data_IF_031000087008
#
_entry.id   IF_031000087008
#
_cell.length_a   1.000
_cell.length_b   1.000
_cell.length_c   1.000
_cell.angle_alpha   90.00
_cell.angle_beta   90.00
_cell.angle_gamma   90.00
#
_symmetry.space_group_name_H-M   'P 1'
#
loop_
_entity.id
_entity.type
_entity.pdbx_description
1 polymer ?
#
# COMPACT_ATOMS: atom_id res chain seq x y z
N UNK A 1 10.90 -0.42 -22.55
CA UNK A 1 9.68 -0.29 -22.00
C UNK A 1 8.56 0.26 -22.97
N UNK A 2 7.55 -0.55 -23.53
CA UNK A 2 6.15 -0.70 -24.10
C UNK A 2 5.39 0.64 -23.89
N UNK A 3 4.81 1.52 -24.66
CA UNK A 3 3.32 2.99 -24.55
C UNK A 3 2.71 2.50 -23.97
N UNK A 4 2.16 1.15 -24.24
CA UNK A 4 1.66 0.62 -22.82
C UNK A 4 1.16 0.18 -21.87
N UNK A 5 2.43 -0.18 -21.47
CA UNK A 5 2.72 0.29 -20.12
C UNK A 5 3.33 1.79 -19.16
N UNK A 6 3.31 2.68 -20.24
CA UNK A 6 3.46 3.81 -19.74
C UNK A 6 1.93 4.49 -19.28
N UNK A 7 0.78 4.19 -20.05
CA UNK A 7 -0.77 4.27 -20.04
C UNK A 7 -1.02 3.49 -18.98
N UNK A 8 -0.84 2.33 -18.88
CA UNK A 8 -1.46 1.75 -17.71
C UNK A 8 -1.10 2.06 -16.13
N UNK A 9 0.37 2.55 -16.18
CA UNK A 9 0.62 3.31 -15.09
C UNK A 9 0.67 4.61 -14.76
N UNK A 10 0.06 5.00 -15.68
CA UNK A 10 -0.81 6.49 -15.88
C UNK A 10 -2.42 6.08 -15.21
N UNK A 11 -2.76 5.26 -15.80
CA UNK A 11 -4.34 4.90 -15.90
C UNK A 11 -4.35 4.22 -14.07
N UNK A 12 -3.52 3.74 -13.64
CA UNK A 12 -3.36 3.61 -12.12
C UNK A 12 -3.45 4.69 -11.60
N UNK A 13 -2.30 5.27 -11.89
CA UNK A 13 -1.24 6.50 -10.79
C UNK A 13 -2.77 7.83 -10.93
N UNK A 14 -3.37 8.29 -11.73
CA UNK A 14 -4.24 8.78 -12.09
C UNK A 14 -5.78 8.60 -11.15
N UNK A 15 -6.25 7.45 -12.14
CA UNK A 15 -7.54 6.60 -11.73
C UNK A 15 -7.15 6.36 -9.65
N UNK A 16 -6.20 6.27 -9.57
CA UNK A 16 -6.05 6.17 -7.68
C UNK A 16 -6.30 7.98 -7.10
N UNK A 17 -5.43 8.31 -7.78
CA UNK A 17 -5.68 10.24 -7.29
C UNK A 17 -7.53 10.55 -7.69
N UNK A 18 -8.02 9.75 -8.42
CA UNK A 18 -8.84 10.37 -8.39
C UNK A 18 -10.70 9.64 -7.87
N UNK A 19 -10.58 8.73 -7.43
CA UNK A 19 -10.74 7.82 -6.56
C UNK A 19 -10.61 8.23 -4.90
N UNK A 20 -9.53 8.57 -4.83
CA UNK A 20 -9.55 9.75 -3.43
C UNK A 20 -10.49 11.22 -3.67
N UNK A 21 -10.18 11.88 -4.87
CA UNK A 21 -10.67 12.36 -4.87
C UNK A 21 -12.58 12.67 -5.12
N UNK A 22 -12.59 11.86 -5.37
CA UNK A 22 -14.36 11.29 -5.36
C UNK A 22 -15.05 10.97 -3.97
N UNK A 23 -13.64 10.04 -3.02
CA UNK A 23 -13.73 10.00 -1.77
C UNK A 23 -13.91 10.35 -0.66
N UNK A 24 -13.22 11.90 -0.39
CA UNK A 24 -13.80 13.34 -0.13
C UNK A 24 -14.81 14.43 -0.66
N UNK A 25 -15.25 13.71 -1.23
CA UNK A 25 -16.81 14.53 -1.62
C UNK A 25 -17.99 13.84 -1.10
N UNK A 26 -18.04 12.60 -1.13
CA UNK A 26 -19.26 11.85 -0.61
C UNK A 26 -18.95 11.69 0.91
N UNK A 27 -18.16 12.85 1.75
CA UNK A 27 -18.20 12.53 3.28
C UNK A 27 -19.37 13.29 4.15
N UNK A 28 -20.02 12.12 4.66
CA UNK A 28 -20.57 12.32 5.56
C UNK A 28 -19.53 12.16 6.50
N UNK A 29 -19.05 12.47 7.80
CA UNK A 29 -18.16 12.16 8.61
C UNK A 29 -18.69 11.19 9.61
N UNK A 30 -18.33 10.12 10.09
CA UNK A 30 -18.26 9.40 10.75
C UNK A 30 -19.40 7.96 10.72
N UNK A 31 -19.64 7.50 9.25
CA UNK A 31 -20.66 6.65 9.25
C UNK A 31 -19.41 5.03 8.90
N UNK A 32 -19.84 4.10 9.23
CA UNK A 32 -18.95 2.67 8.94
C UNK A 32 -18.51 2.64 7.77
N UNK A 33 -18.87 3.01 6.67
CA UNK A 33 -18.84 2.72 5.19
C UNK A 33 -17.83 3.84 5.07
N UNK A 34 -17.79 4.85 5.46
CA UNK A 34 -16.66 6.25 5.20
C UNK A 34 -15.25 5.22 5.76
N UNK A 35 -15.46 4.90 6.93
CA UNK A 35 -14.41 4.20 7.47
C UNK A 35 -13.52 3.13 6.78
N UNK A 36 -14.65 1.98 5.49
CA UNK A 36 -13.86 1.06 4.84
C UNK A 36 -13.43 1.98 3.87
N UNK A 37 -14.28 3.28 3.14
CA UNK A 37 -13.68 3.86 2.03
C UNK A 37 -12.43 3.95 2.53
N UNK A 38 -11.92 4.74 3.70
CA UNK A 38 -10.96 5.37 3.78
C UNK A 38 -9.66 4.21 3.99
N UNK A 39 -10.02 2.79 4.70
CA UNK A 39 -8.92 2.32 4.68
C UNK A 39 -8.47 1.65 3.43
N UNK A 40 -9.70 1.24 2.80
CA UNK A 40 -9.07 0.74 0.89
C UNK A 40 -8.43 1.81 0.16
N UNK A 41 -8.90 3.31 0.59
CA UNK A 41 -8.20 4.18 -0.29
C UNK A 41 -6.62 4.34 0.05
N UNK A 42 -6.35 4.35 1.45
CA UNK A 42 -5.06 4.08 2.32
C UNK A 42 -3.97 3.09 1.30
N UNK A 43 -5.24 2.04 1.37
CA UNK A 43 -3.62 0.42 1.32
C UNK A 43 -3.74 0.41 -0.01
N UNK A 44 -4.90 0.65 -1.21
CA UNK A 44 -4.44 0.64 -2.54
C UNK A 44 -3.72 2.08 -2.97
N UNK A 45 -3.54 3.38 -2.39
CA UNK A 45 -2.57 4.10 -2.46
C UNK A 45 -1.41 3.61 -2.16
N UNK A 46 -0.88 2.44 -0.62
CA UNK A 46 0.08 2.13 -0.71
C UNK A 46 0.34 1.22 -1.48
N UNK A 47 -0.38 0.35 -1.85
CA UNK A 47 -0.08 -0.84 -3.50
C UNK A 47 0.02 -0.04 -4.54
N UNK A 48 -0.13 1.48 -4.83
CA UNK A 48 0.56 1.92 -5.46
C UNK A 48 1.64 2.16 -5.77
N UNK A 49 2.06 2.86 -4.55
CA UNK A 49 3.09 3.25 -4.25
C UNK A 49 4.69 2.84 -3.98
N UNK A 50 3.72 1.13 -3.25
CA UNK A 50 5.06 0.42 -2.97
C UNK A 50 5.55 -0.12 -4.42
N UNK A 51 4.94 -0.24 -5.01
CA UNK A 51 4.57 -1.26 -6.56
C UNK A 51 5.99 -0.78 -7.36
N UNK A 52 5.55 0.85 -7.43
CA UNK A 52 5.95 1.62 -8.26
C UNK A 52 8.02 1.94 -7.51
N UNK A 53 7.99 2.36 -6.38
CA UNK A 53 9.18 2.38 -5.99
C UNK A 53 10.01 0.85 -5.35
N UNK A 54 9.38 0.33 -5.58
CA UNK A 54 9.73 -1.44 -6.06
C UNK A 54 9.83 -1.76 -7.18
N UNK A 55 9.49 -1.61 -8.36
CA UNK A 55 9.77 -1.54 -9.85
C UNK A 55 10.44 -0.69 -9.83
N UNK A 56 10.75 0.69 -9.46
CA UNK A 56 11.84 1.60 -9.56
C UNK A 56 13.47 1.03 -9.39
N UNK A 57 13.41 0.51 -8.02
CA UNK A 57 14.67 0.04 -7.18
C UNK A 57 15.06 -1.52 -8.09
N UNK A 58 14.02 -2.06 -8.55
CA UNK A 58 14.63 -3.27 -9.15
C UNK A 58 15.25 -2.90 -10.48
N UNK A 59 14.21 -1.72 -11.33
CA UNK A 59 15.14 -0.87 -12.81
C UNK A 59 16.45 -0.63 -12.48
N UNK A 60 16.94 0.37 -11.18
CA UNK A 60 18.22 0.92 -10.92
C UNK A 60 19.15 -0.07 -10.59
N UNK A 61 18.82 -1.20 -9.79
CA UNK A 61 19.52 -2.60 -9.52
C UNK A 61 19.79 -2.37 -8.20
N UNK A 62 18.60 -1.76 -7.44
CA UNK A 62 19.25 -1.54 -6.02
C UNK A 62 18.45 -2.63 -5.29
N UNK A 63 17.52 -3.38 -5.77
CA UNK A 63 17.33 -4.41 -5.04
C UNK A 63 17.09 -5.29 -5.89
N UNK A 64 17.36 -6.45 -5.75
CA UNK A 64 17.09 -7.97 -7.13
C UNK A 64 15.87 -8.54 -6.82
N UNK A 65 14.74 -8.17 -5.96
CA UNK A 65 13.90 -8.60 -6.12
C UNK A 65 12.73 -7.88 -4.91
N UNK A 66 11.19 -7.56 -5.99
CA UNK A 66 10.31 -6.89 -5.64
C UNK A 66 9.00 -7.70 -6.20
N UNK A 67 8.31 -7.93 -4.73
CA UNK A 67 6.83 -8.97 -5.30
C UNK A 67 5.62 -7.83 -5.07
N UNK A 68 4.92 -7.28 -5.87
CA UNK A 68 3.96 -6.45 -5.24
C UNK A 68 2.53 -7.15 -5.38
N UNK A 69 2.39 -8.44 -5.45
CA UNK A 69 1.25 -9.23 -5.60
C UNK A 69 1.18 -9.79 -4.04
N UNK A 70 2.76 -10.05 -3.35
CA UNK A 70 2.79 -10.90 -1.79
C UNK A 70 2.49 -8.93 -1.07
N UNK A 71 2.70 -7.90 -1.23
CA UNK A 71 2.56 -6.54 -0.56
C UNK A 71 0.77 -6.83 -0.74
N UNK A 72 -0.02 -7.07 -1.86
CA UNK A 72 -1.73 -7.03 -1.89
C UNK A 72 -2.00 -7.58 -1.25
N UNK A 73 -1.59 -9.06 -1.29
CA UNK A 73 -2.11 -10.08 0.34
C UNK A 73 -1.49 -9.57 1.47
N UNK A 74 -0.88 -9.00 1.64
CA UNK A 74 -0.37 -8.31 3.16
C UNK A 74 -1.66 -6.99 3.72
N UNK A 75 -1.77 -6.32 2.39
CA UNK A 75 -2.46 -4.96 2.56
C UNK A 75 -4.20 -5.28 2.66
N UNK A 76 -4.33 -6.40 2.15
CA UNK A 76 -5.73 -6.88 2.89
C UNK A 76 -5.52 -7.30 4.08
N UNK A 77 -4.78 -8.37 4.36
CA UNK A 77 -5.22 -9.03 5.55
C UNK A 77 -4.50 -7.35 6.79
N UNK A 78 -3.80 -6.74 6.44
CA UNK A 78 -3.80 -5.53 7.61
C UNK A 78 -4.85 -4.48 7.22
N UNK A 79 -5.04 -4.19 6.17
CA UNK A 79 -6.37 -3.49 6.02
C UNK A 79 -7.28 -3.95 6.92
N UNK A 80 -7.87 -5.17 6.96
CA UNK A 80 -9.04 -5.79 7.68
C UNK A 80 -8.54 -5.27 9.09
N UNK A 81 -7.43 -5.76 9.52
CA UNK A 81 -6.94 -5.28 10.94
C UNK A 81 -7.22 -3.62 11.17
N UNK A 82 -6.38 -3.13 10.11
CA UNK A 82 -7.11 -1.71 10.08
C UNK A 82 -7.98 -1.17 10.47
N UNK A 83 -9.27 -1.65 9.44
CA UNK A 83 -10.27 -1.62 9.87
C UNK A 83 -10.42 -1.48 11.34
N UNK A 84 -10.76 -3.13 12.13
CA UNK A 84 -11.12 -3.88 12.80
C UNK A 84 -10.81 -2.58 14.19
N UNK A 85 -9.37 -2.36 14.44
CA UNK A 85 -8.84 -1.13 15.38
C UNK A 85 -9.47 -0.36 14.78
N UNK A 86 -9.89 0.70 13.48
CA UNK A 86 -10.53 1.91 13.62
C UNK A 86 -11.88 2.01 14.34
N UNK A 87 -12.54 1.39 14.09
CA UNK A 87 -13.43 0.59 14.94
C UNK A 87 -13.69 0.40 16.48
N UNK A 88 -13.08 -0.44 16.92
CA UNK A 88 -12.69 -0.65 17.75
C UNK A 88 -11.95 0.35 19.17
N UNK A 89 -11.33 1.08 18.95
CA UNK A 89 -9.49 1.53 19.87
C UNK A 89 -9.45 3.14 18.63
N UNK A 90 -10.43 3.38 17.75
CA UNK A 90 -10.22 4.81 17.52
C UNK A 90 -9.07 5.12 16.23
N UNK A 91 -8.88 6.29 16.14
CA UNK A 91 -7.99 6.67 15.13
C UNK A 91 -6.77 6.65 15.22
N UNK A 92 -6.57 6.89 15.99
CA UNK A 92 -4.82 6.91 16.55
C UNK A 92 -4.26 5.32 16.39
N UNK A 93 -4.87 4.24 17.80
CA UNK A 93 -4.37 3.27 17.54
C UNK A 93 -4.24 2.56 16.32
N UNK A 94 -5.55 2.74 15.13
CA UNK A 94 -5.14 2.38 13.43
C UNK A 94 -4.38 3.02 12.47
N UNK A 95 -3.72 3.94 12.90
CA UNK A 95 -2.93 4.31 12.07
C UNK A 95 -1.50 3.87 12.39
N UNK A 96 -1.53 3.23 13.53
CA UNK A 96 -0.25 2.13 13.67
C UNK A 96 -0.04 1.04 13.48
N UNK A 97 -1.51 0.49 12.99
CA UNK A 97 -1.80 -0.54 12.52
C UNK A 97 -0.83 -0.47 10.79
N UNK A 98 -1.62 0.52 10.28
CA UNK A 98 -1.26 1.33 8.98
C UNK A 98 0.43 1.03 8.90
N UNK A 99 0.64 2.66 9.90
CA UNK A 99 2.88 2.72 9.58
C UNK A 99 3.68 1.23 10.22
N UNK A 100 2.96 0.44 11.35
CA UNK A 100 3.55 -0.65 11.57
C UNK A 100 3.36 -1.58 10.69
N UNK A 101 2.44 -1.92 9.51
CA UNK A 101 2.44 -2.79 7.91
C UNK A 101 3.54 -2.10 7.24
N UNK A 102 3.13 -0.51 6.95
CA UNK A 102 4.30 -0.51 6.28
C UNK A 102 5.80 -0.15 6.84
N UNK A 103 6.12 -0.40 7.91
CA UNK A 103 7.53 -0.62 8.31
C UNK A 103 7.55 -2.38 8.38
N UNK A 104 6.65 -3.29 8.81
CA UNK A 104 6.98 -4.94 8.47
C UNK A 104 7.35 -5.17 7.09
N UNK A 105 6.40 -4.14 6.00
CA UNK A 105 6.63 -4.87 4.69
C UNK A 105 8.28 -4.25 4.01
N UNK A 106 8.61 -3.06 4.76
CA UNK A 106 9.93 -2.52 4.54
C UNK A 106 10.89 -3.61 5.11
N UNK A 107 10.84 -4.45 6.17
CA UNK A 107 11.54 -5.54 6.73
C UNK A 107 11.82 -6.47 5.76
N UNK A 108 10.20 -7.02 5.15
CA UNK A 108 10.17 -8.02 4.39
C UNK A 108 11.06 -7.74 3.03
N UNK A 109 10.62 -7.07 2.67
CA UNK A 109 11.63 -6.23 1.37
C UNK A 109 12.83 -6.15 1.46
N UNK A 110 13.76 -5.87 2.78
CA UNK A 110 15.39 -5.95 3.22
C UNK A 110 15.71 -7.18 3.21
N UNK A 111 14.80 -7.99 3.99
CA UNK A 111 15.13 -9.64 3.92
C UNK A 111 15.49 -10.42 2.78
N UNK A 112 14.37 -9.88 1.95
CA UNK A 112 14.31 -10.92 0.68
C UNK A 112 15.49 -10.13 -0.62
N UNK A 113 16.14 -8.70 -0.05
CA UNK A 113 17.45 -8.57 -0.84
C UNK A 113 18.52 -8.69 -0.12
N UNK A 114 18.43 -9.11 1.30
CA UNK A 114 19.80 -9.67 1.77
C UNK A 114 20.26 -8.94 2.63
N UNK A 115 19.51 -8.06 3.49
CA UNK A 115 19.78 -7.51 4.83
C UNK A 115 20.37 -8.49 5.88
N UNK A 116 20.26 -9.68 5.82
CA UNK A 116 20.87 -11.21 6.81
C UNK A 116 21.94 -11.56 6.04
N UNK A 117 22.60 -10.86 4.83
CA UNK A 117 23.06 -12.32 4.59
C UNK A 117 22.62 -13.07 4.04
N UNK A 118 23.53 -13.87 2.53
CA UNK A 118 23.56 -15.47 2.60
C UNK A 118 24.75 -15.64 3.26
N UNK A 119 24.78 -17.00 3.64
CA UNK A 119 25.72 -17.71 4.08
C UNK A 119 26.18 -18.11 3.04
N UNK A 120 27.85 -17.67 3.40
CA UNK A 120 28.77 -18.24 1.86
C UNK A 120 29.13 -19.38 1.87
#
# INVERSE_FOLDING_TARGET
>A
MTRFTVLTLLLIFFGGALAVGIARFFGTSGSRASVVVSVVAQWLGAYVLWTFAGGLLLYYGVVTRYDGTLFGVVALVLGFLHYRTRVSAGREQAALVFVGGQLAWLAIVLVQNGLFGTPK
#
